data_IF_825835702022
#
_entry.id   IF_825835702022
#
_cell.length_a   1.000
_cell.length_b   1.000
_cell.length_c   1.000
_cell.angle_alpha   90.00
_cell.angle_beta   90.00
_cell.angle_gamma   90.00
#
_symmetry.space_group_name_H-M   'P 1'
#
loop_
_entity.id
_entity.type
_entity.pdbx_description
1 polymer ?
#
# COMPACT_ATOMS: atom_id res chain seq x y z
N UNK A 1 -5.45 -18.76 -8.51
CA UNK A 1 -5.91 -17.76 -7.56
C UNK A 1 -6.73 -18.11 -6.23
N UNK A 2 -7.67 -19.36 -6.14
CA UNK A 2 -7.81 -19.94 -4.90
C UNK A 2 -6.81 -20.27 -3.86
N UNK A 3 -5.59 -20.81 -4.33
CA UNK A 3 -4.24 -21.54 -3.66
C UNK A 3 -4.24 -20.41 -2.77
N UNK A 4 -3.87 -18.81 -3.60
CA UNK A 4 -3.08 -18.39 -2.92
C UNK A 4 -3.67 -17.47 -1.59
N UNK A 5 -5.08 -17.16 -2.35
CA UNK A 5 -5.60 -16.40 -1.40
C UNK A 5 -6.14 -17.66 0.49
N UNK A 6 -6.19 -18.90 -0.22
CA UNK A 6 -6.18 -19.75 1.28
C UNK A 6 -4.30 -19.86 1.97
N UNK A 7 -3.60 -19.68 0.73
CA UNK A 7 -2.30 -19.53 1.71
C UNK A 7 -2.32 -18.51 2.80
N UNK A 8 -2.20 -17.15 1.85
CA UNK A 8 -2.72 -16.13 2.76
C UNK A 8 -3.32 -15.91 4.13
N UNK A 9 -4.73 -16.18 3.77
CA UNK A 9 -5.28 -16.18 5.24
C UNK A 9 -5.02 -17.27 5.89
N UNK A 10 -4.73 -18.47 6.03
CA UNK A 10 -4.02 -19.24 6.74
C UNK A 10 -2.91 -18.70 7.43
N UNK A 11 -1.75 -18.35 6.43
CA UNK A 11 -0.64 -17.50 7.05
C UNK A 11 -1.14 -16.54 8.20
N UNK A 12 -1.92 -15.60 7.32
CA UNK A 12 -2.87 -14.63 8.92
C UNK A 12 -3.04 -15.13 10.12
N UNK A 13 -4.09 -16.33 9.90
CA UNK A 13 -4.76 -16.92 11.31
C UNK A 13 -3.28 -17.76 11.59
N UNK A 14 -2.23 -18.05 11.40
CA UNK A 14 -1.00 -18.88 11.77
C UNK A 14 -0.40 -17.55 12.82
N UNK A 15 -0.01 -16.85 12.13
CA UNK A 15 0.77 -16.04 12.67
C UNK A 15 0.02 -15.14 13.82
N UNK A 16 -1.43 -14.83 14.28
CA UNK A 16 -1.89 -14.61 15.29
C UNK A 16 -1.88 -15.52 16.68
N UNK A 17 -1.94 -17.00 15.82
CA UNK A 17 -2.09 -17.85 17.11
C UNK A 17 -0.64 -17.93 17.72
N UNK A 18 0.17 -18.16 16.87
CA UNK A 18 1.94 -17.99 17.16
C UNK A 18 2.55 -16.92 18.16
N UNK A 19 1.88 -15.87 18.18
CA UNK A 19 2.30 -14.69 18.58
C UNK A 19 1.08 -14.48 20.04
N UNK A 20 0.20 -14.97 20.06
CA UNK A 20 -0.68 -15.28 21.12
C UNK A 20 0.01 -16.28 22.15
N UNK A 21 0.57 -17.17 21.36
CA UNK A 21 1.26 -18.36 21.85
C UNK A 21 2.20 -17.97 22.82
N UNK A 22 3.05 -17.74 21.96
CA UNK A 22 4.16 -17.14 22.53
C UNK A 22 4.49 -16.39 23.32
N UNK A 23 4.16 -14.91 23.23
CA UNK A 23 3.64 -14.19 24.21
C UNK A 23 2.62 -14.46 25.61
N UNK A 24 1.89 -15.61 25.58
CA UNK A 24 1.31 -16.24 26.80
C UNK A 24 2.17 -16.94 27.80
N UNK A 25 2.95 -17.79 26.69
CA UNK A 25 4.48 -18.09 27.67
C UNK A 25 5.09 -17.52 28.12
N UNK A 26 5.61 -16.51 27.40
CA UNK A 26 6.72 -15.82 27.98
C UNK A 26 6.50 -13.96 27.86
N UNK A 27 5.80 -13.14 28.53
CA UNK A 27 5.38 -11.90 28.26
C UNK A 27 6.36 -10.89 28.36
N UNK A 28 7.64 -11.26 27.18
CA UNK A 28 8.94 -10.65 26.75
C UNK A 28 8.75 -9.89 25.10
N UNK A 29 9.33 -9.02 25.00
CA UNK A 29 9.69 -8.37 24.08
C UNK A 29 9.87 -9.37 22.54
N UNK A 30 10.74 -10.40 23.20
CA UNK A 30 11.72 -11.75 22.74
C UNK A 30 10.66 -12.28 22.29
N UNK A 31 10.40 -12.76 22.82
CA UNK A 31 8.95 -13.73 22.37
C UNK A 31 8.19 -13.16 21.14
N UNK A 32 7.34 -12.47 20.71
CA UNK A 32 7.22 -11.56 19.95
C UNK A 32 8.11 -11.61 18.72
N UNK A 33 9.61 -11.40 18.78
CA UNK A 33 9.87 -11.43 17.64
C UNK A 33 10.31 -13.43 16.90
N UNK A 34 10.40 -13.89 18.25
CA UNK A 34 10.34 -15.18 18.10
C UNK A 34 8.98 -16.06 17.37
N UNK A 35 8.06 -15.29 17.67
CA UNK A 35 6.80 -15.60 17.02
C UNK A 35 6.84 -15.22 15.66
N UNK A 36 7.10 -14.52 15.63
CA UNK A 36 7.42 -13.68 14.20
C UNK A 36 8.32 -14.43 12.40
N UNK A 37 9.54 -14.79 13.51
CA UNK A 37 10.29 -15.46 12.94
C UNK A 37 10.06 -16.79 12.42
N UNK A 38 9.48 -17.54 13.63
CA UNK A 38 8.96 -19.16 13.23
C UNK A 38 7.26 -18.76 12.15
N UNK A 39 6.86 -17.64 12.36
CA UNK A 39 5.58 -17.70 11.26
C UNK A 39 6.50 -17.75 9.88
N UNK A 40 7.20 -17.10 9.81
CA UNK A 40 8.27 -16.89 8.20
C UNK A 40 8.39 -17.62 7.84
N UNK A 41 9.23 -18.72 8.53
CA UNK A 41 10.09 -20.65 8.53
C UNK A 41 8.57 -20.86 8.43
N UNK A 42 7.91 -20.97 8.64
CA UNK A 42 6.76 -22.06 8.74
C UNK A 42 6.14 -21.78 6.75
N UNK A 43 5.94 -20.14 6.73
CA UNK A 43 5.08 -19.65 5.86
C UNK A 43 6.19 -20.66 4.58
N UNK A 44 7.76 -20.27 4.55
CA UNK A 44 8.38 -19.91 3.56
C UNK A 44 8.70 -22.15 3.20
N UNK A 45 8.67 -22.73 4.15
CA UNK A 45 8.35 -24.57 4.17
C UNK A 45 7.51 -24.98 3.08
N UNK A 46 5.97 -23.47 3.76
CA UNK A 46 4.66 -24.26 2.77
C UNK A 46 4.66 -23.71 1.50
N UNK A 47 5.05 -23.09 1.46
CA UNK A 47 5.32 -22.12 -0.04
C UNK A 47 6.26 -23.48 -0.44
N UNK A 48 7.09 -23.71 -0.15
CA UNK A 48 7.98 -24.54 -1.02
C UNK A 48 7.61 -26.09 -0.91
N UNK A 49 6.91 -26.40 -0.16
CA UNK A 49 5.94 -28.00 -0.40
C UNK A 49 4.98 -27.58 -1.35
N UNK A 50 4.31 -26.59 -1.55
CA UNK A 50 2.98 -26.63 -2.45
C UNK A 50 4.03 -26.32 -4.12
N UNK A 51 5.04 -25.55 -4.42
CA UNK A 51 5.46 -25.51 -5.37
C UNK A 51 6.50 -27.07 -5.81
N UNK A 52 6.88 -27.88 -4.96
CA UNK A 52 7.08 -29.11 -5.08
C UNK A 52 5.61 -30.15 -5.41
N UNK A 53 4.67 -29.84 -4.97
CA UNK A 53 3.33 -30.52 -5.30
C UNK A 53 2.83 -30.14 -6.76
N UNK A 54 2.86 -28.75 -7.32
CA UNK A 54 2.49 -28.47 -8.37
C UNK A 54 2.76 -29.12 -9.58
N UNK A 55 2.45 -29.90 -10.35
CA UNK A 55 2.78 -31.21 -11.60
C UNK A 55 3.56 -30.57 -12.46
N UNK A 56 4.62 -30.75 -12.72
CA UNK A 56 5.60 -29.40 -13.63
C UNK A 56 5.62 -29.66 -14.76
N UNK A 57 4.51 -31.07 -14.63
CA UNK A 57 4.01 -31.63 -16.41
C UNK A 57 3.28 -30.93 -17.74
N UNK A 58 2.74 -29.67 -17.13
CA UNK A 58 2.16 -28.85 -17.92
C UNK A 58 2.68 -27.15 -17.79
N UNK A 59 4.00 -26.94 -17.91
CA UNK A 59 4.87 -25.90 -18.29
C UNK A 59 5.49 -26.12 -19.41
N UNK A 60 5.40 -25.40 -20.41
CA UNK A 60 6.38 -25.14 -21.46
C UNK A 60 7.19 -25.43 -21.25
N UNK A 61 8.54 -25.99 -22.00
CA UNK A 61 9.93 -26.43 -21.34
C UNK A 61 10.94 -25.06 -21.82
N UNK A 62 10.34 -24.06 -20.90
CA UNK A 62 11.50 -23.04 -20.52
C UNK A 62 12.78 -23.14 -19.99
N UNK A 63 13.68 -23.14 -20.92
CA UNK A 63 15.05 -23.89 -20.37
C UNK A 63 15.56 -22.88 -19.11
N UNK A 64 15.99 -23.15 -17.75
CA UNK A 64 16.14 -22.48 -17.32
C UNK A 64 16.84 -21.28 -17.21
N UNK A 65 18.03 -21.17 -17.72
CA UNK A 65 18.82 -19.96 -18.92
C UNK A 65 17.53 -19.05 -19.35
N UNK A 66 16.83 -19.45 -20.17
CA UNK A 66 15.40 -18.04 -20.11
C UNK A 66 14.94 -18.01 -19.97
N UNK A 67 14.41 -18.69 -18.40
CA UNK A 67 13.67 -18.06 -17.49
C UNK A 67 14.33 -17.54 -16.48
N UNK A 68 16.11 -17.20 -16.21
CA UNK A 68 16.01 -16.45 -15.35
C UNK A 68 16.54 -15.39 -16.53
N UNK A 69 17.02 -15.16 -17.11
CA UNK A 69 17.15 -14.09 -18.53
C UNK A 69 15.73 -13.45 -18.47
N UNK A 70 14.48 -13.71 -18.53
CA UNK A 70 13.20 -13.28 -18.49
C UNK A 70 13.11 -13.05 -17.50
N UNK A 71 12.85 -13.51 -16.31
CA UNK A 71 13.10 -13.04 -14.77
C UNK A 71 14.01 -12.02 -14.41
N UNK A 72 15.17 -11.76 -15.02
CA UNK A 72 15.95 -10.76 -14.77
C UNK A 72 15.36 -9.48 -14.45
N UNK A 73 14.85 -9.18 -16.21
CA UNK A 73 14.66 -7.99 -16.17
C UNK A 73 13.16 -7.78 -15.57
N UNK A 74 12.52 -8.34 -15.45
CA UNK A 74 11.41 -7.76 -15.14
C UNK A 74 11.52 -8.23 -13.24
N UNK A 75 12.31 -8.92 -13.15
CA UNK A 75 12.62 -9.11 -11.48
C UNK A 75 13.12 -7.56 -10.89
N UNK A 76 14.29 -7.21 -11.74
CA UNK A 76 14.85 -6.16 -10.82
C UNK A 76 13.70 -4.80 -11.09
N UNK A 77 13.63 -4.79 -12.40
CA UNK A 77 11.84 -3.36 -12.51
C UNK A 77 11.25 -3.80 -11.01
N UNK A 78 10.41 -4.75 -10.45
CA UNK A 78 9.49 -4.95 -10.00
C UNK A 78 9.99 -4.87 -8.17
N UNK A 79 11.44 -5.60 -8.21
CA UNK A 79 11.71 -4.75 -6.85
C UNK A 79 12.87 -3.83 -6.49
N UNK A 80 12.84 -2.81 -7.50
CA UNK A 80 13.41 -1.70 -7.82
C UNK A 80 12.02 -0.78 -7.34
N UNK A 81 11.26 -1.21 -7.88
CA UNK A 81 9.69 -0.19 -7.75
C UNK A 81 9.15 -0.49 -5.79
N UNK A 82 9.45 -1.99 -5.85
CA UNK A 82 8.98 -2.08 -4.39
C UNK A 82 9.89 -1.48 -3.09
N UNK A 83 11.14 -1.37 -3.49
CA UNK A 83 11.99 -1.18 -2.15
C UNK A 83 11.59 0.79 -2.25
N UNK A 84 12.21 0.82 -3.50
CA UNK A 84 11.34 2.86 -3.67
C UNK A 84 10.44 3.18 -2.55
N UNK A 85 9.18 2.11 -3.21
CA UNK A 85 7.73 2.18 -2.45
C UNK A 85 7.88 2.21 -0.98
N UNK A 86 8.58 1.08 -0.69
CA UNK A 86 8.61 0.78 0.75
C UNK A 86 9.81 1.87 1.64
N UNK A 87 10.12 2.80 1.48
CA UNK A 87 11.13 3.77 2.09
C UNK A 87 10.07 5.09 2.65
N UNK A 88 9.25 5.84 2.29
CA UNK A 88 7.91 6.51 2.62
C UNK A 88 7.31 6.53 3.48
N UNK A 89 6.99 4.70 3.24
CA UNK A 89 5.86 4.35 4.16
C UNK A 89 6.45 3.36 5.75
N UNK A 90 7.55 3.70 6.40
CA UNK A 90 8.28 3.28 7.31
C UNK A 90 8.90 4.42 7.92
N UNK A 91 9.54 6.24 6.76
CA UNK A 91 9.99 6.95 7.56
C UNK A 91 9.44 7.97 7.85
N UNK A 92 7.88 8.38 7.51
CA UNK A 92 6.79 8.81 8.44
C UNK A 92 7.10 8.97 9.93
N UNK A 93 7.03 7.67 10.42
CA UNK A 93 6.96 7.32 11.92
C UNK A 93 8.61 7.36 12.83
N UNK A 94 9.54 7.41 11.22
CA UNK A 94 11.07 7.66 11.99
C UNK A 94 10.98 9.43 12.66
N UNK A 95 10.80 10.10 11.11
CA UNK A 95 10.41 11.50 11.27
C UNK A 95 9.91 12.42 12.11
N UNK A 96 9.06 11.22 12.60
CA UNK A 96 8.25 11.83 13.55
C UNK A 96 9.23 12.09 15.14
N UNK A 97 9.70 10.67 15.35
CA UNK A 97 9.97 9.85 16.47
C UNK A 97 11.56 11.04 16.28
N UNK A 98 12.22 11.92 15.45
CA UNK A 98 13.28 12.52 15.25
C UNK A 98 13.07 13.54 15.73
N UNK A 99 11.88 14.67 14.75
CA UNK A 99 11.52 15.98 15.18
C UNK A 99 10.53 16.34 16.22
N UNK A 100 9.77 15.10 16.61
CA UNK A 100 8.76 15.50 17.36
C UNK A 100 8.91 14.55 19.06
N UNK A 101 8.06 14.15 20.03
CA UNK A 101 8.27 13.38 20.45
C UNK A 101 7.36 12.05 20.27
N UNK A 102 7.61 10.82 21.30
CA UNK A 102 7.00 9.62 21.17
C UNK A 102 5.37 9.54 21.02
N UNK A 103 4.92 10.73 22.33
CA UNK A 103 3.32 10.98 22.57
C UNK A 103 3.05 11.65 20.30
N UNK A 104 3.23 12.35 19.65
CA UNK A 104 3.19 12.51 19.01
C UNK A 104 3.16 11.67 17.75
N UNK A 105 4.17 10.84 17.73
CA UNK A 105 4.31 9.62 16.89
C UNK A 105 3.44 8.55 17.31
N UNK A 106 2.68 8.22 18.61
CA UNK A 106 1.77 7.43 18.98
C UNK A 106 0.31 8.09 18.19
N UNK A 107 0.25 9.22 18.29
CA UNK A 107 -1.29 10.21 17.95
C UNK A 107 -1.13 9.92 16.22
N UNK A 108 0.05 10.32 15.45
CA UNK A 108 -0.18 9.70 14.21
C UNK A 108 -0.22 8.68 13.51
N UNK A 109 0.28 7.55 14.07
CA UNK A 109 0.73 6.04 14.36
C UNK A 109 -1.09 5.54 13.92
N UNK A 110 -1.70 5.73 15.15
CA UNK A 110 -3.63 5.87 15.19
C UNK A 110 -4.17 6.15 14.27
N UNK A 111 -4.35 7.09 14.00
CA UNK A 111 -4.40 8.04 12.32
C UNK A 111 -4.30 7.34 11.49
N UNK A 112 -3.31 7.12 11.01
CA UNK A 112 -2.34 6.35 9.86
C UNK A 112 -3.14 4.85 9.82
N UNK A 113 -3.56 4.27 11.21
CA UNK A 113 -3.93 3.02 11.51
C UNK A 113 -5.59 2.58 11.06
N UNK A 114 -6.15 3.65 11.45
CA UNK A 114 -7.45 4.17 11.20
C UNK A 114 -7.70 4.24 9.37
N UNK A 115 -6.82 4.74 9.09
CA UNK A 115 -6.96 5.08 7.23
C UNK A 115 -6.62 3.74 6.46
N UNK A 116 -5.60 3.21 7.06
CA UNK A 116 -5.27 1.83 6.80
C UNK A 116 -6.14 0.89 6.03
N UNK A 117 -7.72 1.11 6.27
CA UNK A 117 -8.47 0.01 5.80
C UNK A 117 -9.15 0.38 4.09
N UNK A 118 -8.44 1.57 3.78
CA UNK A 118 -8.68 2.38 2.42
C UNK A 118 -7.81 1.25 2.18
N UNK A 119 -6.69 1.40 2.06
CA UNK A 119 -5.53 0.38 1.29
C UNK A 119 -5.84 -1.22 0.88
N UNK A 120 -6.36 -1.52 2.50
CA UNK A 120 -7.16 -3.19 1.99
C UNK A 120 -8.11 -3.31 0.87
N UNK A 121 -9.12 -2.07 0.85
CA UNK A 121 -10.20 -2.03 -0.29
C UNK A 121 -9.28 -2.10 -1.46
N UNK A 122 -8.16 -1.32 -1.99
CA UNK A 122 -7.42 -1.42 -3.23
C UNK A 122 -6.94 -2.36 -3.14
N UNK A 123 -6.07 -3.05 -2.47
CA UNK A 123 -6.07 -4.55 -2.58
C UNK A 123 -6.84 -5.18 -2.69
N UNK A 124 -8.39 -5.17 -2.50
CA UNK A 124 -8.96 -6.20 -2.88
C UNK A 124 -9.71 -6.34 -4.05
N UNK A 125 -9.72 -5.11 -4.50
CA UNK A 125 -10.20 -4.07 -5.91
C UNK A 125 -9.15 -4.91 -7.23
N UNK A 126 -8.03 -4.62 -6.61
CA UNK A 126 -6.53 -4.77 -7.80
C UNK A 126 -6.57 -6.14 -8.91
N UNK A 127 -7.11 -7.15 -7.95
CA UNK A 127 -7.45 -8.20 -8.90
C UNK A 127 -8.43 -8.34 -10.14
N UNK A 128 -9.53 -8.05 -9.64
CA UNK A 128 -10.75 -7.40 -10.56
C UNK A 128 -10.40 -6.63 -11.95
N UNK A 129 -9.36 -5.50 -11.01
CA UNK A 129 -8.78 -4.37 -12.16
C UNK A 129 -8.12 -4.88 -12.81
N UNK A 130 -7.23 -6.11 -12.69
CA UNK A 130 -6.12 -6.12 -13.87
C UNK A 130 -6.88 -7.22 -14.48
N UNK A 131 -7.92 -8.12 -14.12
CA UNK A 131 -8.80 -8.99 -15.42
C UNK A 131 -9.46 -8.10 -16.20
N UNK A 132 -9.83 -7.06 -15.82
CA UNK A 132 -10.86 -5.99 -16.84
C UNK A 132 -9.51 -4.95 -17.92
N UNK A 133 -8.40 -4.56 -17.06
CA UNK A 133 -7.31 -4.44 -18.42
C UNK A 133 -6.95 -5.52 -19.17
N UNK A 134 -7.20 -7.07 -18.74
CA UNK A 134 -6.73 -7.64 -19.85
C UNK A 134 -7.87 -8.40 -20.86
N UNK A 135 -9.01 -7.95 -20.29
CA UNK A 135 -9.95 -8.70 -21.51
C UNK A 135 -10.48 -7.46 -22.13
N UNK A 136 -10.37 -6.21 -21.86
CA UNK A 136 -10.67 -5.53 -22.56
C UNK A 136 -10.00 -4.52 -23.29
N UNK A 137 -8.62 -4.17 -22.77
CA UNK A 137 -7.39 -3.79 -23.79
C UNK A 137 -7.70 -2.23 -23.36
N UNK A 138 -8.79 -1.95 -23.78
CA UNK A 138 -9.39 -0.07 -23.93
C UNK A 138 -10.08 -0.27 -22.83
N UNK A 139 -10.09 -0.65 -21.63
CA UNK A 139 -11.76 -0.52 -20.43
C UNK A 139 -11.68 1.49 -20.14
N UNK A 140 -12.89 1.59 -20.40
CA UNK A 140 -13.07 2.81 -20.15
C UNK A 140 -13.31 3.53 -18.57
N UNK A 141 -12.01 4.14 -18.48
CA UNK A 141 -11.57 3.90 -16.93
C UNK A 141 -12.43 5.73 -16.02
N UNK A 142 -12.72 6.19 -17.46
CA UNK A 142 -13.70 7.44 -17.10
C UNK A 142 -15.38 7.36 -16.47
N UNK A 143 -15.61 5.66 -17.09
CA UNK A 143 -17.09 5.44 -16.21
C UNK A 143 -16.99 4.87 -15.26
N UNK A 144 -15.60 3.89 -14.35
CA UNK A 144 -15.12 3.50 -13.20
C UNK A 144 -15.46 4.85 -12.19
N UNK A 145 -14.59 5.46 -12.99
CA UNK A 145 -14.09 6.94 -12.14
C UNK A 145 -15.21 7.68 -11.43
N UNK A 146 -16.30 7.57 -12.70
CA UNK A 146 -17.29 8.47 -12.13
C UNK A 146 -18.66 8.05 -11.72
N UNK A 147 -18.72 6.30 -11.63
CA UNK A 147 -19.79 5.91 -11.58
C UNK A 147 -19.48 5.08 -9.80
N UNK A 148 -18.34 4.87 -9.81
CA UNK A 148 -17.93 4.06 -8.51
C UNK A 148 -16.67 4.85 -7.57
N UNK A 149 -15.62 5.12 -8.20
CA UNK A 149 -14.79 5.70 -7.48
C UNK A 149 -15.08 7.16 -6.74
N UNK A 150 -15.55 7.91 -7.70
CA UNK A 150 -15.78 9.20 -7.26
C UNK A 150 -16.80 9.63 -6.01
N UNK A 151 -18.47 8.93 -5.87
CA UNK A 151 -19.51 8.09 -5.36
C UNK A 151 -19.03 8.04 -4.09
N UNK A 152 -18.17 6.41 -4.47
CA UNK A 152 -17.69 6.01 -2.94
C UNK A 152 -16.46 6.45 -1.86
N UNK A 153 -16.22 7.71 -2.71
CA UNK A 153 -14.97 8.42 -1.92
C UNK A 153 -15.60 9.75 -1.00
N UNK A 154 -16.62 9.96 -1.65
CA UNK A 154 -17.62 11.10 -0.79
C UNK A 154 -18.25 10.38 0.31
N UNK A 155 -19.05 9.09 -0.15
CA UNK A 155 -19.44 8.16 0.82
C UNK A 155 -17.95 7.64 2.42
N UNK A 156 -17.28 7.89 2.13
CA UNK A 156 -15.62 6.94 2.66
C UNK A 156 -15.48 8.45 3.51
N UNK A 157 -15.40 9.40 2.85
CA UNK A 157 -15.08 10.82 3.30
C UNK A 157 -16.15 10.94 4.61
N UNK A 158 -17.50 11.08 3.67
CA UNK A 158 -18.62 11.48 4.70
C UNK A 158 -18.58 10.72 6.43
N UNK A 159 -18.55 9.58 6.15
CA UNK A 159 -18.22 8.04 7.02
C UNK A 159 -17.40 8.94 8.29
N UNK A 160 -15.91 9.14 7.76
CA UNK A 160 -14.96 9.50 8.32
C UNK A 160 -15.15 10.86 9.26
N UNK A 161 -15.89 11.26 8.48
CA UNK A 161 -16.15 13.21 9.40
C UNK A 161 -17.24 12.68 10.21
N UNK A 162 -18.64 12.18 9.83
CA UNK A 162 -19.52 12.19 11.37
C UNK A 162 -18.95 10.97 12.25
N UNK A 163 -18.26 9.92 11.93
CA UNK A 163 -18.38 8.93 13.11
C UNK A 163 -16.44 8.54 13.90
N UNK A 164 -15.46 9.28 12.71
CA UNK A 164 -13.80 9.36 13.06
C UNK A 164 -13.64 9.77 14.24
N UNK A 165 -14.06 10.39 14.82
CA UNK A 165 -14.09 10.84 16.66
C UNK A 165 -14.34 9.73 17.75
N UNK A 166 -15.98 9.31 16.92
CA UNK A 166 -15.87 7.62 17.75
C UNK A 166 -15.51 6.62 17.77
N UNK A 167 -14.40 6.58 16.36
CA UNK A 167 -13.81 5.45 15.85
C UNK A 167 -12.47 5.17 16.92
N UNK A 168 -12.12 7.17 16.97
CA UNK A 168 -10.50 6.97 17.54
C UNK A 168 -11.00 6.46 19.06
N UNK A 169 -12.25 7.41 19.79
CA UNK A 169 -12.32 6.82 21.21
C UNK A 169 -12.66 5.39 21.48
N UNK A 170 -13.60 4.27 20.64
CA UNK A 170 -13.81 2.70 20.86
C UNK A 170 -12.55 2.65 20.50
N UNK A 171 -11.46 2.82 19.69
CA UNK A 171 -9.79 1.92 19.34
C UNK A 171 -9.13 2.16 20.13
N UNK A 172 -8.93 3.57 20.56
CA UNK A 172 -7.39 3.65 20.80
C UNK A 172 -7.72 5.24 22.90
N UNK A 173 -8.94 5.09 22.53
CA UNK A 173 -9.24 5.58 24.09
C UNK A 173 -9.53 6.78 23.65
N UNK A 174 -10.16 8.11 24.70
CA UNK A 174 -10.14 9.57 24.82
C UNK A 174 -8.85 10.33 24.34
N UNK A 175 -7.51 9.74 24.90
CA UNK A 175 -6.63 10.03 25.01
C UNK A 175 -5.99 10.37 23.67
N UNK A 176 -6.59 9.81 23.01
CA UNK A 176 -5.99 9.95 21.30
C UNK A 176 -6.80 10.68 20.32
N UNK A 177 -7.95 11.66 21.16
CA UNK A 177 -8.78 12.27 20.03
C UNK A 177 -8.30 13.21 19.47
N UNK A 178 -6.76 13.56 19.45
CA UNK A 178 -5.92 14.71 18.64
C UNK A 178 -5.61 13.52 17.81
N UNK A 179 -5.93 12.92 17.42
CA UNK A 179 -5.83 11.78 16.15
C UNK A 179 -6.42 12.27 14.85
N UNK A 180 -7.92 12.70 15.37
CA UNK A 180 -8.43 12.72 14.61
C UNK A 180 -8.48 14.08 13.05
N UNK A 181 -7.40 14.88 13.51
CA UNK A 181 -7.20 15.72 12.52
C UNK A 181 -6.21 15.28 11.84
N UNK A 182 -4.90 14.88 12.06
CA UNK A 182 -4.36 14.36 11.55
C UNK A 182 -5.04 13.01 10.09
N UNK A 183 -5.86 12.21 11.04
CA UNK A 183 -6.56 11.15 10.15
C UNK A 183 -7.30 12.20 8.89
N UNK A 184 -8.05 13.16 9.24
CA UNK A 184 -8.66 13.69 8.17
C UNK A 184 -7.83 14.12 7.12
N UNK A 185 -6.43 14.56 7.45
CA UNK A 185 -5.44 14.88 6.29
C UNK A 185 -5.12 13.56 5.68
N UNK A 186 -4.61 12.37 6.40
CA UNK A 186 -4.01 11.58 5.74
C UNK A 186 -5.39 10.97 4.61
N UNK A 187 -6.95 10.87 5.09
CA UNK A 187 -7.49 10.36 4.62
C UNK A 187 -7.65 11.22 3.22
N UNK A 188 -7.47 12.64 3.07
CA UNK A 188 -7.45 13.52 1.45
C UNK A 188 -6.06 12.75 0.55
N UNK A 189 -5.36 13.01 1.60
CA UNK A 189 -4.07 11.89 0.64
C UNK A 189 -4.44 10.31 0.03
N UNK A 190 -4.79 9.58 0.68
CA UNK A 190 -5.38 8.65 0.46
C UNK A 190 -6.34 8.52 -0.63
N UNK A 191 -7.47 9.20 -0.27
CA UNK A 191 -8.32 9.55 -1.54
C UNK A 191 -7.79 9.70 -3.01
N UNK A 192 -6.86 10.43 -3.11
CA UNK A 192 -6.22 10.90 -4.21
C UNK A 192 -5.15 9.71 -4.54
N UNK A 193 -4.84 8.26 -3.64
CA UNK A 193 -4.62 7.18 -4.47
C UNK A 193 -5.91 6.36 -4.43
N UNK A 194 -6.84 6.23 -3.88
CA UNK A 194 -8.07 5.43 -4.18
C UNK A 194 -8.26 5.70 -5.47
N UNK A 195 -8.71 7.09 -5.70
CA UNK A 195 -9.45 7.45 -7.14
C UNK A 195 -8.64 7.20 -8.27
N UNK A 196 -7.13 6.57 -8.55
CA UNK A 196 -6.46 6.84 -9.03
C UNK A 196 -5.40 5.58 -9.08
N UNK A 197 -5.95 4.79 -7.94
CA UNK A 197 -5.30 3.33 -8.28
C UNK A 197 -4.90 2.35 -9.11
N UNK A 198 -6.13 2.39 -10.48
CA UNK A 198 -6.13 1.88 -11.64
C UNK A 198 -4.88 2.30 -12.36
N UNK A 199 -4.09 3.63 -11.96
CA UNK A 199 -3.17 3.86 -13.42
C UNK A 199 -1.82 3.24 -12.77
N UNK A 200 -1.43 2.24 -11.41
CA UNK A 200 -0.62 1.72 -11.60
C UNK A 200 -0.69 0.49 -12.40
N UNK A 201 -2.07 0.07 -12.24
CA UNK A 201 -2.11 -1.53 -13.07
C UNK A 201 -1.94 -1.55 -14.40
N UNK A 202 -2.43 -0.39 -15.08
CA UNK A 202 -2.02 0.27 -16.40
C UNK A 202 -1.04 0.66 -16.55
N UNK A 203 -0.11 1.00 -15.89
CA UNK A 203 1.44 1.54 -15.81
C UNK A 203 1.91 0.12 -15.92
N UNK A 204 1.84 -0.73 -15.00
CA UNK A 204 2.31 -2.40 -15.19
C UNK A 204 2.10 -3.24 -16.33
N UNK A 205 0.91 -3.15 -16.57
CA UNK A 205 -0.01 -3.71 -17.98
C UNK A 205 0.92 -3.40 -19.46
N UNK A 206 1.24 -1.93 -19.52
CA UNK A 206 1.86 -1.37 -20.62
C UNK A 206 3.16 -1.12 -20.68
N UNK A 207 4.20 -1.66 -19.84
CA UNK A 207 5.62 -2.44 -19.48
C UNK A 207 5.94 -0.63 -19.08
N UNK A 208 5.31 0.58 -18.45
CA UNK A 208 5.24 1.78 -18.05
C UNK A 208 6.24 1.39 -16.50
N UNK A 209 6.60 0.35 -16.09
CA UNK A 209 7.07 -0.05 -14.45
C UNK A 209 7.99 1.49 -14.27
N UNK A 210 8.43 1.91 -15.27
CA UNK A 210 9.75 2.79 -14.70
C UNK A 210 9.44 3.98 -14.67
N UNK A 211 8.13 4.43 -14.90
CA UNK A 211 7.13 5.79 -15.35
C UNK A 211 6.49 5.75 -13.33
N UNK A 212 6.24 4.36 -13.09
CA UNK A 212 5.66 4.48 -11.42
C UNK A 212 6.77 4.17 -10.36
N UNK A 213 7.55 4.35 -10.64
CA UNK A 213 8.89 3.93 -9.91
C UNK A 213 9.04 5.42 -10.14
N UNK A 214 9.49 6.10 -11.16
CA UNK A 214 9.48 7.85 -10.73
C UNK A 214 8.62 8.21 -9.75
N UNK A 215 7.39 7.95 -10.67
CA UNK A 215 6.29 8.84 -9.47
C UNK A 215 6.75 8.57 -7.81
N UNK A 216 6.98 7.44 -7.56
CA UNK A 216 7.52 7.01 -6.18
C UNK A 216 8.91 7.70 -5.41
N UNK A 217 9.93 8.23 -6.53
CA UNK A 217 10.77 8.80 -6.80
C UNK A 217 10.43 10.00 -5.84
N UNK A 218 9.47 10.93 -6.98
CA UNK A 218 8.63 12.07 -6.85
C UNK A 218 8.32 12.50 -5.48
N UNK A 219 7.65 11.34 -4.63
CA UNK A 219 6.74 11.16 -3.85
C UNK A 219 8.07 11.30 -2.49
N UNK A 220 8.85 10.61 -2.22
CA UNK A 220 9.98 10.54 -1.78
C UNK A 220 10.94 11.78 -1.72
N UNK A 221 11.19 12.72 -2.84
CA UNK A 221 11.81 13.84 -2.75
C UNK A 221 10.75 14.94 -1.96
N UNK A 222 9.44 15.13 -3.02
CA UNK A 222 8.39 15.72 -2.15
C UNK A 222 8.71 15.15 -0.37
N UNK A 223 8.19 14.64 -0.11
CA UNK A 223 7.93 13.98 1.71
C UNK A 223 9.18 14.40 2.39
N UNK A 224 10.16 14.41 1.47
CA UNK A 224 11.95 14.54 2.38
C UNK A 224 12.31 16.01 2.58
N UNK A 225 11.68 16.57 0.99
CA UNK A 225 11.59 18.40 1.10
C UNK A 225 10.48 18.92 2.30
N UNK A 226 9.60 18.68 2.51
CA UNK A 226 8.27 19.38 3.04
C UNK A 226 8.15 18.46 4.40
N UNK A 227 8.45 17.69 4.72
CA UNK A 227 8.57 17.15 6.04
C UNK A 227 9.03 18.02 7.32
N UNK A 228 10.64 18.31 6.80
CA UNK A 228 11.31 19.24 8.57
C UNK A 228 10.61 20.65 8.34
N UNK A 229 9.85 21.12 7.34
CA UNK A 229 8.90 22.55 7.60
C UNK A 229 8.04 22.25 7.57
N UNK A 230 6.94 21.46 7.53
CA UNK A 230 5.41 21.31 7.91
C UNK A 230 5.44 21.05 9.59
N UNK A 231 6.67 19.79 9.86
CA UNK A 231 6.55 19.24 11.14
C UNK A 231 7.25 20.70 12.21
N UNK A 232 7.65 21.60 11.88
CA UNK A 232 8.33 22.65 12.63
C UNK A 232 6.94 23.80 12.87
N UNK A 233 6.00 23.63 11.74
CA UNK A 233 5.37 24.61 11.94
C UNK A 233 3.97 24.15 12.51
N UNK A 234 3.65 22.43 12.07
CA UNK A 234 2.39 22.13 12.56
C UNK A 234 2.60 20.96 13.12
N UNK A 235 3.61 20.67 13.81
CA UNK A 235 3.76 19.03 14.42
C UNK A 235 3.56 18.24 13.76
N UNK A 236 3.17 17.12 14.49
CA UNK A 236 2.70 16.13 13.84
C UNK A 236 1.64 15.78 13.10
N UNK A 237 0.96 16.89 13.34
CA UNK A 237 -0.16 17.17 11.63
C UNK A 237 0.38 17.55 10.38
N UNK A 238 1.45 18.12 10.53
CA UNK A 238 2.68 18.41 9.69
C UNK A 238 3.01 17.38 8.48
N UNK A 239 3.81 16.16 9.20
CA UNK A 239 3.60 15.18 8.30
C UNK A 239 2.50 14.30 7.89
N UNK A 240 1.22 14.62 8.22
CA UNK A 240 0.17 14.32 7.54
C UNK A 240 -0.07 15.06 6.72
N UNK A 241 -0.10 15.96 5.98
CA UNK A 241 0.59 17.03 5.17
C UNK A 241 1.33 16.60 3.97
N UNK A 242 2.56 16.83 4.55
CA UNK A 242 3.82 16.14 3.62
C UNK A 242 3.50 15.10 2.95
N UNK A 243 2.57 14.48 3.96
CA UNK A 243 2.77 12.26 3.14
C UNK A 243 1.28 12.62 1.93
N UNK A 244 0.35 13.29 2.20
CA UNK A 244 -1.11 13.61 1.74
C UNK A 244 -0.56 14.41 0.79
N UNK A 245 0.31 15.53 0.49
CA UNK A 245 0.85 16.38 -0.59
C UNK A 245 1.70 15.54 -1.40
N UNK A 246 2.67 14.64 -1.04
CA UNK A 246 3.78 13.86 -1.74
C UNK A 246 2.94 13.01 -2.46
N UNK A 247 1.93 12.43 -2.02
CA UNK A 247 1.45 11.01 -2.68
C UNK A 247 0.24 11.87 -3.81
N UNK A 248 -0.41 12.69 -3.69
CA UNK A 248 -1.53 13.29 -4.40
C UNK A 248 -0.33 13.99 -5.58
N UNK A 249 0.51 14.19 -5.43
CA UNK A 249 1.95 15.02 -6.37
C UNK A 249 2.52 13.64 -7.36
N UNK A 250 2.44 12.65 -6.39
CA UNK A 250 2.65 11.19 -7.70
C UNK A 250 1.60 11.05 -8.55
N UNK A 251 0.25 10.95 -7.86
CA UNK A 251 -0.42 10.57 -8.44
C UNK A 251 -1.22 11.17 -9.70
N UNK A 252 -1.00 12.65 -9.73
CA UNK A 252 -0.66 13.75 -10.43
C UNK A 252 -0.10 12.94 -11.25
N UNK A 253 1.23 12.84 -11.16
CA UNK A 253 2.60 12.63 -12.36
C UNK A 253 2.06 11.45 -12.87
N UNK A 254 1.92 9.84 -12.24
CA UNK A 254 0.82 8.84 -12.95
C UNK A 254 0.15 8.72 -13.80
N UNK A 255 -1.21 10.01 -13.02
CA UNK A 255 -2.22 10.21 -14.46
C UNK A 255 -1.99 10.96 -15.69
N UNK A 256 -0.59 11.72 -15.12
CA UNK A 256 -0.52 12.86 -16.61
C UNK A 256 -0.01 11.83 -17.97
N UNK A 257 1.21 10.66 -16.87
CA UNK A 257 1.56 9.55 -18.17
C UNK A 257 0.91 8.89 -18.48
N UNK A 258 -0.42 8.75 -18.08
CA UNK A 258 -1.69 7.55 -18.45
C UNK A 258 -2.51 8.78 -19.61
N UNK A 259 -2.44 9.81 -19.43
CA UNK A 259 -3.43 10.48 -20.56
C UNK A 259 -2.17 10.92 -21.14
N UNK A 260 -1.01 11.25 -21.18
CA UNK A 260 -0.12 11.55 -22.39
C UNK A 260 -0.04 10.25 -23.43
N UNK A 261 -0.10 8.96 -22.79
CA UNK A 261 0.08 7.60 -23.27
C UNK A 261 -1.42 7.47 -24.39
N UNK A 262 -2.51 7.51 -23.50
CA UNK A 262 -3.52 7.57 -24.63
C UNK A 262 -4.01 8.34 -25.60
N UNK A 263 -3.54 10.19 -25.96
CA UNK A 263 -3.05 10.73 -26.43
C UNK A 263 -2.40 10.04 -27.44
N UNK A 264 -1.18 9.44 -27.40
CA UNK A 264 -0.43 8.92 -28.53
C UNK A 264 -1.27 7.65 -29.19
N UNK A 265 -1.40 7.24 -28.55
CA UNK A 265 -2.51 5.91 -29.05
C UNK A 265 -3.81 6.47 -30.10
N UNK A 266 -4.24 7.65 -29.73
CA UNK A 266 -5.64 7.69 -30.81
C UNK A 266 -4.72 8.51 -31.64
N UNK A 267 -3.75 8.68 -32.26
CA UNK A 267 -2.83 9.78 -33.45
C UNK A 267 -2.43 8.92 -33.95
N UNK A 268 -3.02 7.68 -33.75
CA UNK A 268 -2.11 6.60 -35.02
C UNK A 268 -3.62 5.53 -34.91
#
# INVERSE_FOLDING_TARGET
>A
MKTYSLVESSSNITRFILVVTFVSLNPDISSFFYALTFHQLFVSVLVLLLLFKEDTNKAEKITFKEYIKMSKSNFYKIRTDQSVGLIPTHLDVVVIGYFADYYSAGIYRIAKKLVDPINSLIVAFSPWMLNKINKQGDYNFRNLFINILLPSSVIIVSFYYLFGSNLIEIIAGDEFADAFLPMMILLFGFMSYYLTFWTRHFLFMNDLIHKHTIGRVINLIIFLSTAPFFISNFGFNGIAISISLSTAFQKLYEFSVYLKYKNNKNNY
#
